data_IF_258937365422
#
_entry.id   IF_258937365422
#
_cell.length_a   1.000
_cell.length_b   1.000
_cell.length_c   1.000
_cell.angle_alpha   90.00
_cell.angle_beta   90.00
_cell.angle_gamma   90.00
#
_symmetry.space_group_name_H-M   'P 1'
#
loop_
_entity.id
_entity.type
_entity.pdbx_description
1 polymer ?
#
# COMPACT_ATOMS: atom_id res chain seq x y z
N UNK A 1 -11.44 13.85 17.30
CA UNK A 1 -11.20 14.29 18.54
C UNK A 1 -12.99 14.01 19.24
N UNK A 2 -13.38 14.13 18.25
CA UNK A 2 -15.04 14.03 18.65
C UNK A 2 -15.66 12.93 19.01
N UNK A 3 -15.06 12.09 18.90
CA UNK A 3 -15.31 10.54 19.45
C UNK A 3 -14.14 10.15 20.92
N UNK A 4 -13.94 11.29 20.94
CA UNK A 4 -12.79 10.72 22.90
C UNK A 4 -14.17 11.40 23.86
N UNK A 5 -15.23 10.18 24.25
CA UNK A 5 -16.22 10.82 25.25
C UNK A 5 -15.66 9.95 26.47
N UNK A 6 -16.33 10.65 27.67
CA UNK A 6 -16.00 10.50 28.92
C UNK A 6 -14.74 9.04 29.42
N UNK A 7 -15.18 8.04 28.86
CA UNK A 7 -14.06 6.89 29.34
C UNK A 7 -13.30 6.46 28.38
N UNK A 8 -13.20 7.10 26.69
CA UNK A 8 -12.52 6.64 26.06
C UNK A 8 -11.46 7.23 26.28
N UNK A 9 -10.17 5.96 26.41
CA UNK A 9 -8.19 6.56 26.42
C UNK A 9 -8.12 6.76 25.01
N UNK A 10 -8.47 5.97 24.36
CA UNK A 10 -7.67 6.14 22.48
C UNK A 10 -8.33 6.21 21.20
N UNK A 11 -8.41 6.74 20.23
CA UNK A 11 -9.24 6.64 18.82
C UNK A 11 -8.14 6.26 18.27
N UNK A 12 -8.67 4.87 17.72
CA UNK A 12 -7.76 3.97 16.42
C UNK A 12 -8.91 4.53 15.29
N UNK A 13 -8.20 4.71 14.47
CA UNK A 13 -8.82 4.90 12.65
C UNK A 13 -7.88 3.82 11.81
N UNK A 14 -8.55 3.06 11.21
CA UNK A 14 -8.34 2.09 10.37
C UNK A 14 -8.64 2.84 8.85
N UNK A 15 -7.67 3.70 8.64
CA UNK A 15 -7.58 4.91 7.48
C UNK A 15 -6.48 5.80 7.94
N UNK A 16 -6.07 6.55 6.40
CA UNK A 16 -5.26 7.80 6.40
C UNK A 16 -5.66 8.82 7.55
N UNK A 17 -5.35 9.19 8.33
CA UNK A 17 -6.01 10.49 8.79
C UNK A 17 -4.70 11.17 9.02
N UNK A 18 -4.40 12.89 8.83
CA UNK A 18 -3.41 13.54 8.52
C UNK A 18 -3.41 14.35 9.86
N UNK A 19 -5.07 14.29 10.35
CA UNK A 19 -5.47 14.84 11.97
C UNK A 19 -5.07 14.04 13.06
N UNK A 20 -4.42 12.95 13.26
CA UNK A 20 -3.86 12.21 13.73
C UNK A 20 -2.91 12.42 15.05
N UNK A 21 -2.77 12.42 15.91
CA UNK A 21 -1.90 12.71 17.04
C UNK A 21 -0.40 11.84 16.34
N UNK A 22 -0.31 10.69 15.98
CA UNK A 22 0.50 9.48 15.45
C UNK A 22 -0.33 8.65 14.20
N UNK A 23 0.87 8.37 13.13
CA UNK A 23 0.27 7.45 12.17
C UNK A 23 1.31 5.61 12.05
N UNK A 24 1.06 5.14 12.77
CA UNK A 24 1.43 3.57 12.95
C UNK A 24 1.51 2.43 11.66
N UNK A 25 2.29 2.31 11.23
CA UNK A 25 2.20 1.39 10.23
C UNK A 25 2.49 0.36 11.06
N UNK A 26 2.04 -1.13 10.80
CA UNK A 26 2.32 -2.17 11.24
C UNK A 26 3.63 -3.12 10.54
N UNK A 27 4.61 -3.56 11.13
CA UNK A 27 5.63 -4.15 10.36
C UNK A 27 6.55 -2.29 10.09
N UNK A 28 6.53 -1.62 10.03
CA UNK A 28 7.12 -0.49 9.98
C UNK A 28 7.71 0.35 11.45
N UNK A 29 6.65 1.15 11.79
CA UNK A 29 6.99 2.40 12.86
C UNK A 29 6.07 1.72 14.40
N UNK A 30 5.44 0.89 14.16
CA UNK A 30 4.51 0.55 15.01
C UNK A 30 5.21 0.20 16.77
N UNK A 31 6.37 0.22 16.81
CA UNK A 31 7.30 0.16 18.05
C UNK A 31 7.73 1.55 18.50
N UNK A 32 7.26 2.59 17.66
CA UNK A 32 7.36 4.12 17.83
C UNK A 32 6.17 4.69 18.93
N UNK A 33 5.11 3.64 19.13
CA UNK A 33 3.61 4.10 19.62
C UNK A 33 4.29 4.77 20.84
N UNK A 34 3.52 6.01 20.93
CA UNK A 34 4.01 7.05 22.44
C UNK A 34 2.24 7.04 23.05
N UNK A 35 2.39 6.36 24.26
CA UNK A 35 1.57 6.74 25.17
C UNK A 35 0.40 7.96 25.25
N UNK A 36 1.27 9.14 24.93
CA UNK A 36 0.44 10.43 24.92
C UNK A 36 -0.23 10.42 23.71
N UNK A 37 -0.25 9.44 22.46
CA UNK A 37 -1.16 10.07 21.46
C UNK A 37 -2.46 9.68 21.48
N UNK A 38 -3.57 10.48 21.84
CA UNK A 38 -5.11 9.93 21.94
C UNK A 38 -5.54 9.49 20.54
N UNK A 39 -5.33 9.91 18.98
CA UNK A 39 -5.75 9.66 18.21
C UNK A 39 -4.76 8.75 17.37
N UNK A 40 -4.73 7.77 16.84
CA UNK A 40 -3.98 6.74 16.62
C UNK A 40 -4.33 6.48 15.01
N UNK A 41 -3.89 6.78 14.16
CA UNK A 41 -4.09 6.46 12.36
C UNK A 41 -3.47 5.22 12.03
N UNK A 42 -3.69 4.22 11.26
CA UNK A 42 -3.60 2.89 11.03
C UNK A 42 -2.70 3.02 9.70
N UNK A 43 -2.78 4.48 8.85
CA UNK A 43 -2.83 4.02 7.25
C UNK A 43 -4.05 3.69 6.45
N UNK A 44 -3.97 3.87 5.40
CA UNK A 44 -4.60 3.42 4.19
C UNK A 44 -4.18 1.88 3.64
N UNK A 45 -5.31 0.99 3.21
CA UNK A 45 -4.71 -0.16 2.65
C UNK A 45 -3.32 0.11 1.62
N UNK A 46 -3.57 1.03 0.76
CA UNK A 46 -2.46 1.65 -0.24
C UNK A 46 -0.99 1.77 0.95
N UNK A 47 -1.07 2.47 2.27
CA UNK A 47 -0.09 3.05 2.94
C UNK A 47 0.29 1.25 3.25
N UNK A 48 -0.24 0.50 3.68
CA UNK A 48 -0.32 -0.67 4.08
C UNK A 48 0.83 -1.71 3.31
N UNK A 49 0.12 -2.07 2.15
CA UNK A 49 0.53 -2.81 1.04
C UNK A 49 1.90 -1.77 0.61
N UNK A 50 2.75 -0.64 0.42
CA UNK A 50 3.68 0.07 -0.07
C UNK A 50 4.71 0.29 1.17
N UNK A 51 4.28 1.25 2.66
CA UNK A 51 5.31 1.43 3.13
C UNK A 51 6.21 0.31 3.60
N UNK A 52 5.80 -1.06 4.48
CA UNK A 52 6.86 -1.79 5.12
C UNK A 52 7.45 -2.69 3.52
N UNK A 53 6.95 -2.76 2.58
CA UNK A 53 7.31 -3.56 1.68
C UNK A 53 9.10 -2.66 1.03
N UNK A 54 8.60 -1.40 0.63
CA UNK A 54 9.56 -0.28 0.33
C UNK A 54 10.79 -0.49 1.13
N UNK A 55 10.12 0.10 2.79
CA UNK A 55 11.04 0.09 3.15
C UNK A 55 12.46 -0.91 3.73
N UNK A 56 11.55 -2.52 3.50
CA UNK A 56 12.69 -3.20 3.46
C UNK A 56 13.23 -2.97 2.59
N UNK A 57 12.72 -3.28 0.60
CA UNK A 57 13.51 -3.19 -0.10
C UNK A 57 14.69 -1.97 -0.53
N UNK A 58 14.39 -0.82 0.40
CA UNK A 58 15.66 0.51 0.39
C UNK A 58 16.52 -0.45 1.57
N UNK A 59 16.47 -0.62 2.74
CA UNK A 59 17.53 -1.48 3.29
C UNK A 59 18.33 -2.35 2.72
N UNK A 60 17.66 -3.15 1.92
CA UNK A 60 18.64 -4.05 1.47
C UNK A 60 19.10 -3.97 -0.07
N UNK A 61 18.83 -3.60 -0.94
CA UNK A 61 18.79 -2.78 -1.98
C UNK A 61 19.10 -1.43 -2.44
N UNK A 62 18.81 -0.73 -1.81
CA UNK A 62 18.64 0.83 -1.79
C UNK A 62 18.05 1.15 -3.27
N UNK A 63 16.89 1.74 -2.83
CA UNK A 63 16.13 2.44 -3.69
C UNK A 63 16.25 3.37 -4.11
N UNK A 64 16.05 4.15 -5.16
CA UNK A 64 16.38 5.16 -6.06
C UNK A 64 15.60 6.08 -6.48
N UNK A 65 15.05 5.41 -7.04
CA UNK A 65 13.07 5.85 -7.68
C UNK A 65 12.16 4.86 -6.71
N UNK A 66 10.83 5.28 -7.07
CA UNK A 66 9.85 4.27 -7.46
C UNK A 66 8.33 5.23 -7.63
N UNK A 67 7.98 4.11 -9.03
CA UNK A 67 6.49 5.21 -9.70
C UNK A 67 5.67 3.49 -8.97
N UNK A 68 4.26 3.71 -8.48
CA UNK A 68 3.26 3.08 -8.19
C UNK A 68 2.26 3.68 -8.92
N UNK A 69 1.41 2.58 -9.72
CA UNK A 69 0.23 2.92 -10.21
C UNK A 69 -0.68 1.61 -9.39
N UNK A 70 -1.72 2.01 -8.68
CA UNK A 70 -2.97 2.08 -7.90
C UNK A 70 -4.15 1.81 -8.71
N UNK A 71 -4.48 0.67 -9.06
CA UNK A 71 -6.19 0.76 -9.19
C UNK A 71 -7.21 0.08 -8.64
N UNK A 72 -7.41 0.82 -7.94
CA UNK A 72 -8.58 0.75 -6.81
C UNK A 72 -10.11 0.19 -7.12
N UNK A 73 -10.30 -0.51 -5.93
CA UNK A 73 -12.09 -0.94 -6.03
C UNK A 73 -12.89 0.33 -5.70
N UNK A 74 -14.17 0.24 -5.60
CA UNK A 74 -14.82 1.41 -5.02
C UNK A 74 -15.79 0.35 -3.90
N UNK A 75 -16.54 0.74 -2.91
CA UNK A 75 -17.40 0.65 -2.10
C UNK A 75 -19.30 0.62 -2.84
N UNK A 76 -19.88 -0.67 -2.60
CA UNK A 76 -20.80 -1.13 -3.55
C UNK A 76 -21.81 0.42 -3.15
N UNK A 77 -21.82 0.86 -2.44
CA UNK A 77 -22.88 2.66 -1.86
C UNK A 77 -21.98 3.46 -3.09
N UNK A 78 -21.13 3.47 -3.44
CA UNK A 78 -20.11 4.28 -4.18
C UNK A 78 -20.43 4.24 -5.87
N UNK A 79 -21.63 2.95 -6.17
CA UNK A 79 -21.85 2.46 -7.37
C UNK A 79 -23.53 2.39 -7.91
N UNK A 80 -23.37 3.27 -9.09
CA UNK A 80 -24.64 3.74 -9.78
C UNK A 80 -24.97 3.13 -10.99
N UNK A 81 -25.47 1.78 -11.61
CA UNK A 81 -25.67 1.90 -13.31
C UNK A 81 -24.95 0.87 -12.83
N UNK A 82 -23.47 0.74 -12.66
CA UNK A 82 -22.05 0.44 -12.81
C UNK A 82 -21.03 0.95 -13.07
N UNK A 83 -21.62 1.99 -12.72
CA UNK A 83 -20.88 3.55 -13.00
C UNK A 83 -20.30 4.10 -11.56
N UNK A 84 -19.66 5.10 -11.42
CA UNK A 84 -18.71 6.02 -10.12
C UNK A 84 -19.26 6.64 -9.93
N UNK A 85 -20.42 6.84 -8.75
CA UNK A 85 -21.41 8.24 -8.69
C UNK A 85 -20.44 8.81 -7.18
N UNK A 86 -20.50 9.76 -7.19
CA UNK A 86 -20.31 10.99 -6.17
C UNK A 86 -21.21 12.06 -6.23
N UNK A 87 -21.37 12.31 -5.00
CA UNK A 87 -22.65 13.68 -4.95
C UNK A 87 -22.17 14.53 -5.52
N UNK A 88 -22.83 14.88 -6.38
CA UNK A 88 -22.62 16.45 -7.28
C UNK A 88 -21.40 16.20 -8.27
N UNK A 89 -20.86 15.11 -8.91
CA UNK A 89 -20.15 14.84 -9.40
C UNK A 89 -20.84 14.01 -10.52
N UNK A 90 -20.11 13.90 -11.64
CA UNK A 90 -20.70 13.45 -13.17
C UNK A 90 -20.12 11.86 -12.53
N UNK A 91 -21.35 10.63 -12.78
CA UNK A 91 -21.01 9.42 -12.98
C UNK A 91 -20.04 9.24 -14.19
N UNK A 92 -19.24 8.34 -14.15
CA UNK A 92 -17.99 8.27 -14.70
C UNK A 92 -17.11 6.26 -14.79
N UNK A 93 -17.13 6.15 -15.81
CA UNK A 93 -16.80 4.37 -15.38
C UNK A 93 -15.09 4.38 -15.01
N UNK A 94 -14.63 5.55 -15.07
CA UNK A 94 -13.11 5.40 -14.26
C UNK A 94 -13.00 7.11 -14.06
N UNK A 95 -12.35 6.69 -12.48
CA UNK A 95 -12.08 8.25 -12.01
C UNK A 95 -10.62 8.02 -11.68
N UNK A 96 -10.11 9.09 -11.89
CA UNK A 96 -8.26 9.49 -11.40
C UNK A 96 -8.81 10.23 -10.55
N UNK A 97 -7.53 9.53 -9.30
CA UNK A 97 -7.73 10.94 -7.69
C UNK A 97 -6.64 11.02 -7.03
N UNK A 98 -6.31 12.07 -6.61
CA UNK A 98 -4.87 11.77 -5.87
C UNK A 98 -4.95 10.96 -4.66
N UNK A 99 -3.96 10.61 -4.26
CA UNK A 99 -3.79 8.62 -3.38
C UNK A 99 -2.73 9.59 -2.48
N UNK A 100 -3.67 9.15 -0.47
CA UNK A 100 -2.94 9.74 0.09
C UNK A 100 -1.31 9.58 0.57
N UNK A 101 -1.11 8.21 -0.40
CA UNK A 101 0.19 7.75 -0.30
C UNK A 101 1.40 8.85 -0.94
N UNK A 102 0.96 9.71 -1.92
CA UNK A 102 1.82 10.34 -2.15
C UNK A 102 2.36 11.52 -1.22
N UNK A 103 1.26 11.86 0.01
CA UNK A 103 1.45 12.61 0.53
C UNK A 103 2.38 12.46 1.64
N UNK A 104 1.89 10.97 1.80
CA UNK A 104 2.22 10.15 3.59
C UNK A 104 3.64 9.39 3.55
N UNK A 105 3.60 9.08 2.41
CA UNK A 105 5.04 8.04 1.67
C UNK A 105 6.17 8.58 1.87
N UNK A 106 6.74 10.42 2.24
CA UNK A 106 7.66 10.79 1.98
C UNK A 106 7.67 11.17 3.24
N UNK A 107 6.77 11.14 4.28
CA UNK A 107 6.98 12.05 5.74
C UNK A 107 7.29 10.75 6.64
N UNK A 108 7.31 9.03 6.16
CA UNK A 108 7.51 8.48 6.97
C UNK A 108 8.80 7.40 6.37
N UNK A 109 8.84 7.83 5.24
CA UNK A 109 10.22 7.02 4.56
C UNK A 109 11.25 7.80 3.37
N UNK A 110 12.10 7.66 4.27
CA UNK A 110 13.33 9.18 3.61
C UNK A 110 13.79 8.49 1.98
N UNK A 111 13.94 7.71 1.69
CA UNK A 111 13.91 6.89 0.30
C UNK A 111 12.74 7.51 -0.86
N UNK A 112 11.61 7.97 -0.21
CA UNK A 112 10.59 8.75 -1.40
C UNK A 112 10.87 10.28 -0.78
N UNK A 113 10.91 10.76 -2.06
CA UNK A 113 10.62 12.11 -1.90
C UNK A 113 9.92 12.14 -2.91
N UNK A 114 9.56 13.96 -3.46
CA UNK A 114 8.49 14.59 -4.47
C UNK A 114 9.78 14.13 -5.74
N UNK A 115 11.10 14.25 -5.84
CA UNK A 115 11.86 14.23 -7.02
C UNK A 115 11.73 12.89 -7.68
N UNK A 116 11.58 11.51 -6.42
CA UNK A 116 11.95 10.37 -7.07
C UNK A 116 10.64 9.15 -6.73
N UNK A 117 9.37 10.06 -5.97
CA UNK A 117 8.31 9.17 -5.68
C UNK A 117 6.68 9.80 -6.03
N UNK A 118 6.37 8.70 -7.49
CA UNK A 118 4.96 8.70 -8.06
C UNK A 118 4.04 7.97 -7.92
N UNK A 119 2.84 8.50 -7.63
CA UNK A 119 1.35 7.55 -7.35
C UNK A 119 0.86 8.04 -8.51
N UNK A 120 0.62 7.06 -9.70
CA UNK A 120 -1.10 7.38 -10.19
C UNK A 120 -2.18 6.00 -9.46
N UNK A 121 -3.43 7.27 -9.16
CA UNK A 121 -4.22 6.42 -8.59
C UNK A 121 -5.76 6.28 -9.42
N UNK A 122 -6.54 5.09 -9.37
CA UNK A 122 -7.23 5.09 -10.53
C UNK A 122 -8.22 4.07 -10.21
N UNK A 123 -9.54 5.08 -9.63
CA UNK A 123 -10.84 4.30 -9.12
C UNK A 123 -11.78 3.56 -10.46
N UNK A 124 -11.98 2.12 -10.22
CA UNK A 124 -12.86 1.56 -10.92
C UNK A 124 -14.09 1.16 -10.42
N UNK A 125 -14.83 0.79 -11.32
CA UNK A 125 -16.71 0.20 -11.19
C UNK A 125 -16.43 -1.03 -10.39
N UNK A 126 -15.60 -1.81 -9.75
CA UNK A 126 -15.45 -2.99 -9.34
C UNK A 126 -15.36 -3.15 -7.52
N UNK A 127 -16.09 -4.31 -7.01
CA UNK A 127 -16.15 -3.90 -5.49
C UNK A 127 -15.44 -5.22 -4.83
N UNK A 128 -14.76 -5.74 -5.98
CA UNK A 128 -13.29 -6.63 -5.05
C UNK A 128 -12.17 -5.71 -4.72
N UNK A 129 -10.96 -6.92 -4.93
CA UNK A 129 -9.71 -6.15 -4.41
C UNK A 129 -9.00 -5.57 -5.16
N UNK A 130 -8.38 -4.88 -4.96
CA UNK A 130 -7.45 -3.67 -5.13
C UNK A 130 -6.49 -4.55 -6.08
N UNK A 131 -5.52 -3.58 -7.15
CA UNK A 131 -4.51 -3.96 -7.72
C UNK A 131 -3.29 -2.85 -7.71
N UNK A 132 -2.17 -3.01 -7.19
CA UNK A 132 -0.80 -2.23 -7.12
C UNK A 132 0.11 -2.57 -7.52
N UNK A 133 0.53 -2.09 -8.83
CA UNK A 133 1.82 -2.49 -9.38
C UNK A 133 2.76 -1.31 -9.05
N UNK A 134 4.13 -2.15 -8.34
CA UNK A 134 5.00 -0.94 -7.89
C UNK A 134 6.45 -1.16 -9.13
N UNK A 135 6.67 -0.36 -8.98
CA UNK A 135 8.23 -0.26 -10.10
C UNK A 135 9.32 0.52 -9.31
N UNK A 136 10.40 -0.44 -8.93
CA UNK A 136 11.17 0.10 -8.12
C UNK A 136 12.94 -0.11 -9.06
N UNK A 137 13.58 1.65 -8.90
CA UNK A 137 14.98 1.22 -9.19
C UNK A 137 15.65 1.20 -8.29
N UNK A 138 16.62 0.96 -8.16
CA UNK A 138 18.23 0.51 -7.41
C UNK A 138 19.58 0.81 -7.54
N UNK A 139 20.79 1.00 -6.62
CA UNK A 139 21.63 1.63 -7.41
C UNK A 139 22.33 0.50 -7.73
N UNK A 140 22.38 -0.63 -7.69
CA UNK A 140 22.69 -1.88 -8.41
C UNK A 140 22.00 -2.41 -9.01
N UNK A 141 22.59 -3.50 -10.41
CA UNK A 141 21.80 -4.44 -11.09
C UNK A 141 21.17 -5.38 -9.65
N UNK A 142 20.20 -6.20 -10.10
CA UNK A 142 19.44 -6.86 -9.45
C UNK A 142 19.76 -8.24 -10.31
N UNK A 143 19.42 -9.54 -9.72
CA UNK A 143 19.95 -11.26 -9.98
C UNK A 143 18.36 -11.70 -9.76
N UNK A 144 18.75 -13.13 -9.81
CA UNK A 144 17.92 -14.11 -9.16
C UNK A 144 17.16 -14.42 -7.75
N UNK A 145 18.74 -13.68 -6.98
CA UNK A 145 18.60 -14.20 -5.42
C UNK A 145 17.93 -12.38 -5.12
N UNK A 146 17.28 -11.60 -5.92
CA UNK A 146 16.37 -10.80 -5.83
C UNK A 146 14.97 -11.51 -4.80
N UNK A 147 14.43 -12.43 -5.87
CA UNK A 147 13.45 -13.35 -4.78
C UNK A 147 13.68 -14.12 -4.30
N UNK A 148 14.45 -14.99 -3.72
CA UNK A 148 14.91 -15.94 -3.03
C UNK A 148 15.38 -14.86 -1.84
N UNK A 149 15.59 -13.18 -2.23
CA UNK A 149 15.70 -12.50 -0.61
C UNK A 149 14.52 -12.05 0.18
N UNK A 150 13.26 -11.84 -1.09
CA UNK A 150 12.32 -11.42 -0.91
C UNK A 150 11.50 -12.32 -0.20
N UNK A 151 11.36 -13.56 -0.72
CA UNK A 151 10.48 -15.07 0.05
C UNK A 151 10.83 -14.78 1.15
N UNK A 152 12.11 -15.28 1.73
CA UNK A 152 12.83 -15.17 3.07
C UNK A 152 12.04 -14.41 3.91
N UNK A 153 12.55 -13.31 3.74
CA UNK A 153 11.49 -11.96 4.57
C UNK A 153 10.20 -11.91 4.63
N UNK A 154 9.09 -12.31 3.41
CA UNK A 154 8.00 -12.82 3.67
C UNK A 154 7.75 -13.83 5.07
N UNK A 155 8.31 -15.17 4.79
CA UNK A 155 8.51 -16.18 5.54
C UNK A 155 8.58 -16.09 6.72
N UNK A 156 9.98 -15.55 6.70
CA UNK A 156 10.77 -15.74 8.51
C UNK A 156 11.24 -14.13 8.71
N UNK A 157 11.14 -13.30 7.70
CA UNK A 157 11.14 -11.98 8.31
C UNK A 157 10.21 -10.83 8.69
N UNK A 158 10.63 -9.36 8.80
CA UNK A 158 9.63 -8.46 9.01
C UNK A 158 8.35 -8.34 8.24
N UNK A 159 8.49 -9.07 6.95
CA UNK A 159 7.48 -8.95 6.16
C UNK A 159 6.52 -10.08 6.48
N UNK A 160 7.04 -10.56 7.09
CA UNK A 160 6.04 -12.04 7.41
C UNK A 160 4.77 -11.68 8.54
N UNK A 161 3.27 -11.90 7.42
CA UNK A 161 2.25 -12.01 7.66
C UNK A 161 1.94 -10.30 7.52
N UNK A 162 2.82 -9.89 6.65
CA UNK A 162 2.10 -8.54 6.10
C UNK A 162 2.23 -8.75 4.48
N UNK A 163 3.18 -9.14 3.77
CA UNK A 163 3.60 -9.67 2.38
C UNK A 163 3.15 -10.65 2.26
N UNK A 164 2.73 -11.48 1.13
CA UNK A 164 2.88 -12.70 0.38
C UNK A 164 3.26 -12.27 -1.01
N UNK A 165 3.86 -14.05 -1.54
CA UNK A 165 3.94 -14.07 -2.44
C UNK A 165 3.56 -15.29 -3.43
N UNK A 166 2.68 -15.58 -3.98
CA UNK A 166 2.65 -16.22 -5.06
C UNK A 166 3.35 -16.56 -6.80
N UNK A 167 3.49 -17.99 -6.48
CA UNK A 167 3.75 -17.95 -8.13
C UNK A 167 2.80 -18.07 -9.28
N UNK A 168 1.85 -18.10 -9.24
CA UNK A 168 0.95 -17.86 -10.38
C UNK A 168 -0.77 -16.61 -10.33
N UNK A 169 -0.75 -16.22 -11.10
CA UNK A 169 -2.15 -15.19 -11.00
C UNK A 169 -3.47 -16.44 -11.09
N UNK A 170 -4.00 -15.95 -10.09
CA UNK A 170 -5.25 -17.13 -9.68
C UNK A 170 -6.56 -15.71 -9.67
N UNK A 171 -6.41 -14.61 -10.00
CA UNK A 171 -7.00 -13.83 -9.96
C UNK A 171 -7.45 -12.43 -9.22
N UNK A 172 -8.12 -11.43 -8.77
CA UNK A 172 -8.60 -10.73 -8.23
C UNK A 172 -9.52 -11.79 -7.16
N UNK A 173 -10.40 -12.35 -7.47
CA UNK A 173 -11.40 -12.89 -5.90
C UNK A 173 -10.79 -13.15 -5.16
N UNK A 174 -10.17 -14.20 -5.51
CA UNK A 174 -8.99 -15.29 -4.64
C UNK A 174 -8.05 -14.28 -3.55
N UNK A 175 -7.87 -13.41 -3.72
CA UNK A 175 -7.46 -12.31 -2.53
C UNK A 175 -8.74 -11.46 -1.94
N UNK A 176 -9.32 -11.55 -1.76
CA UNK A 176 -10.70 -11.34 -0.78
C UNK A 176 -10.46 -11.42 0.24
N UNK A 177 -10.99 -10.75 1.43
CA UNK A 177 -10.12 -11.09 2.79
C UNK A 177 -8.99 -11.84 3.33
N UNK A 178 -8.09 -11.55 2.04
CA UNK A 178 -6.77 -11.62 2.88
C UNK A 178 -6.35 -11.32 4.38
N UNK A 179 -5.39 -11.47 4.93
CA UNK A 179 -4.98 -11.41 5.77
C UNK A 179 -3.67 -10.63 5.51
N UNK A 180 -2.87 -10.50 4.49
CA UNK A 180 -2.09 -10.05 3.85
C UNK A 180 -2.24 -8.26 3.61
N UNK A 181 -1.14 -7.80 3.91
CA UNK A 181 -1.52 -6.05 3.28
C UNK A 181 -1.40 -5.67 1.77
N UNK A 182 -0.71 -7.31 1.00
CA UNK A 182 -0.84 -7.14 0.21
C UNK A 182 -0.23 -8.60 -0.57
N UNK A 183 -0.37 -8.96 -1.44
CA UNK A 183 0.03 -10.47 -2.48
C UNK A 183 0.80 -10.08 -3.66
N UNK A 184 1.86 -10.57 -3.59
CA UNK A 184 3.04 -10.30 -4.92
C UNK A 184 2.79 -11.48 -5.63
N UNK A 185 2.25 -10.99 -7.15
CA UNK A 185 2.30 -12.26 -8.42
C UNK A 185 3.06 -12.10 -9.01
N UNK A 186 4.39 -13.28 -8.84
CA UNK A 186 5.48 -13.28 -9.75
C UNK A 186 5.64 -13.37 -11.23
N UNK A 187 4.16 -13.92 -11.35
CA UNK A 187 4.16 -14.63 -12.92
C UNK A 187 3.90 -13.34 -14.03
N UNK A 188 3.02 -12.30 -12.71
CA UNK A 188 3.42 -10.61 -13.45
C UNK A 188 4.25 -9.68 -13.10
N UNK A 189 5.13 -10.16 -12.19
CA UNK A 189 6.48 -9.34 -11.62
C UNK A 189 7.82 -10.06 -12.08
N UNK A 190 8.55 -8.79 -12.60
CA UNK A 190 9.86 -9.23 -13.51
C UNK A 190 11.29 -8.44 -13.08
N UNK A 191 12.22 -8.90 -13.35
CA UNK A 191 13.61 -8.22 -12.89
C UNK A 191 14.39 -7.55 -13.92
N UNK A 192 14.73 -6.21 -14.42
CA UNK A 192 15.19 -5.63 -15.86
C UNK A 192 16.69 -4.74 -15.21
N UNK A 193 17.82 -5.65 -15.81
CA UNK A 193 18.84 -4.51 -15.23
C UNK A 193 18.77 -3.71 -13.40
N UNK A 194 18.46 -2.90 -13.40
CA UNK A 194 18.50 -2.35 -11.98
C UNK A 194 16.72 -2.09 -11.39
N UNK A 195 16.08 -2.16 -12.21
CA UNK A 195 14.62 -2.11 -11.89
C UNK A 195 13.93 -3.39 -11.72
N UNK A 196 13.08 -3.55 -10.80
CA UNK A 196 12.02 -3.86 -10.69
C UNK A 196 10.14 -3.87 -10.46
N UNK A 197 9.60 -4.77 -11.26
CA UNK A 197 8.34 -4.47 -11.63
C UNK A 197 7.63 -5.56 -10.74
N UNK A 198 6.81 -5.25 -9.81
CA UNK A 198 5.77 -6.01 -9.39
C UNK A 198 4.37 -5.96 -9.01
N UNK A 199 3.81 -7.20 -9.41
CA UNK A 199 2.01 -7.13 -9.66
C UNK A 199 2.09 -7.47 -8.13
N UNK A 200 0.75 -6.30 -7.56
CA UNK A 200 0.14 -7.39 -6.59
C UNK A 200 -1.56 -7.16 -6.19
N UNK A 201 -2.20 -7.67 -5.46
CA UNK A 201 -3.60 -7.57 -5.29
C UNK A 201 -3.19 -6.92 -3.35
N UNK A 202 -4.27 -5.84 -3.39
CA UNK A 202 -4.52 -5.74 -1.70
C UNK A 202 -6.55 -5.69 -1.21
N UNK A 203 -6.45 -5.75 -0.19
CA UNK A 203 -7.84 -5.73 0.11
C UNK A 203 -7.91 -4.64 1.19
#
# INVERSE_FOLDING_TARGET
RKFKIKNTKKVLISATSMNADQMLVYGFNHNEYKSESDVISYGSCTINAFVPLTNFLDEKFKVISSDVNVIHNVPAYQLKNGYIATPGLKETPIKRKKCTLSQISPKLLSCTTIDNFNVNYTLIPYTGVSMIDYRYSFKNKLNEHFWRILENECLNGKLKGLIAIQDNDTGPEDHQNTKYSAVIVKENSYIKGCDVYLHAYFD
#
